data_IF_071557687131
#
_entry.id   IF_071557687131
#
_cell.length_a   1.000
_cell.length_b   1.000
_cell.length_c   1.000
_cell.angle_alpha   90.00
_cell.angle_beta   90.00
_cell.angle_gamma   90.00
#
_symmetry.space_group_name_H-M   'P 1'
#
loop_
_entity.id
_entity.type
_entity.pdbx_description
1 polymer ?
#
# COMPACT_ATOMS: atom_id res chain seq x y z
N UNK A 1 -10.80 7.88 5.98
CA UNK A 1 -9.65 7.49 6.07
C UNK A 1 -8.97 7.83 4.55
N UNK A 2 -7.54 8.35 4.93
CA UNK A 2 -7.13 9.22 3.38
C UNK A 2 -6.37 8.43 2.91
N UNK A 3 -6.29 8.03 1.57
CA UNK A 3 -4.66 7.47 1.27
C UNK A 3 -4.31 8.62 0.34
N UNK A 4 -2.87 8.74 0.54
CA UNK A 4 -2.60 10.16 0.25
C UNK A 4 -1.69 9.74 -0.93
N UNK A 5 -1.46 9.64 -1.90
CA UNK A 5 -0.81 9.15 -3.07
C UNK A 5 -0.14 10.29 -4.32
N UNK A 6 1.35 9.92 -4.02
CA UNK A 6 2.20 10.68 -5.18
C UNK A 6 2.74 9.76 -5.94
N UNK A 7 2.52 9.84 -7.09
CA UNK A 7 2.47 9.11 -8.44
C UNK A 7 4.18 10.10 -9.26
N UNK A 8 5.62 9.65 -8.80
CA UNK A 8 6.53 10.00 -9.75
C UNK A 8 6.47 9.29 -10.66
N UNK A 9 5.97 9.70 -12.12
CA UNK A 9 6.16 9.22 -13.08
C UNK A 9 7.50 8.70 -14.49
N UNK A 10 8.09 8.76 -13.54
CA UNK A 10 9.53 8.53 -14.16
C UNK A 10 10.22 7.08 -14.24
N UNK A 11 9.45 6.08 -13.36
CA UNK A 11 9.99 5.21 -13.04
C UNK A 11 9.03 3.90 -13.38
N UNK A 12 8.02 3.77 -13.58
CA UNK A 12 7.28 2.92 -13.24
C UNK A 12 6.93 2.19 -12.03
N UNK A 13 7.62 3.88 -10.91
CA UNK A 13 7.08 3.10 -9.42
C UNK A 13 6.30 3.97 -8.89
N UNK A 14 5.27 3.54 -8.13
CA UNK A 14 4.14 5.09 -7.36
C UNK A 14 4.47 4.45 -6.03
N UNK A 15 4.97 5.90 -5.55
CA UNK A 15 4.84 6.04 -3.84
C UNK A 15 3.57 6.46 -3.21
N UNK A 16 3.34 5.69 -2.36
CA UNK A 16 2.11 5.78 -1.44
C UNK A 16 2.61 6.06 -0.20
N UNK A 17 1.47 6.72 1.05
CA UNK A 17 1.18 6.68 2.05
C UNK A 17 -0.18 5.72 2.40
N UNK A 18 -0.28 4.79 2.66
CA UNK A 18 -1.28 3.68 3.77
C UNK A 18 -1.29 4.06 5.34
N UNK A 19 -2.43 4.21 5.75
CA UNK A 19 -2.80 3.87 6.84
C UNK A 19 -3.86 2.87 7.12
N UNK A 20 -3.50 1.78 7.85
CA UNK A 20 -4.36 0.71 8.29
C UNK A 20 -4.69 1.12 10.05
N UNK A 21 -6.26 0.39 10.28
CA UNK A 21 -6.07 -0.28 12.04
C UNK A 21 -4.88 -0.98 12.12
N UNK A 22 -4.83 -0.82 13.39
CA UNK A 22 -3.70 -2.00 14.11
C UNK A 22 -3.54 -3.03 13.41
N UNK A 23 -4.63 -3.99 13.76
CA UNK A 23 -5.04 -5.08 13.90
C UNK A 23 -5.17 -5.50 12.44
N UNK A 24 -5.06 -4.70 11.20
CA UNK A 24 -5.58 -5.29 9.56
C UNK A 24 -4.24 -4.33 9.06
N UNK A 25 -3.42 -4.10 9.45
CA UNK A 25 -2.61 -3.90 8.83
C UNK A 25 -1.24 -5.33 8.25
N UNK A 26 -1.09 -6.39 8.95
CA UNK A 26 -0.49 -7.40 8.75
C UNK A 26 -1.64 -8.00 7.35
N UNK A 27 -2.94 -8.09 7.29
CA UNK A 27 -3.37 -8.47 6.26
C UNK A 27 -3.19 -7.79 5.08
N UNK A 28 -3.50 -6.11 5.52
CA UNK A 28 -3.45 -4.86 4.15
C UNK A 28 -1.80 -5.61 2.99
N UNK A 29 -1.06 -5.47 4.04
CA UNK A 29 0.73 -5.84 3.32
C UNK A 29 1.10 -7.50 2.77
N UNK A 30 -0.08 -8.21 3.42
CA UNK A 30 -0.18 -9.79 3.05
C UNK A 30 -0.76 -9.58 1.65
N UNK A 31 -2.19 -9.36 1.92
CA UNK A 31 -2.28 -9.21 0.54
C UNK A 31 -1.87 -8.35 -0.83
N UNK A 32 -0.92 -7.53 -0.50
CA UNK A 32 -0.17 -6.73 -1.69
C UNK A 32 1.06 -8.06 -2.45
N UNK A 33 1.46 -9.33 -1.48
CA UNK A 33 2.46 -9.91 -1.75
C UNK A 33 2.07 -11.24 -3.10
N UNK A 34 0.60 -11.01 -3.00
CA UNK A 34 -0.39 -12.09 -3.80
C UNK A 34 -0.69 -11.53 -4.89
N UNK A 35 -0.08 -10.27 -5.23
CA UNK A 35 -0.51 -9.63 -6.80
C UNK A 35 0.42 -9.71 -7.12
N UNK A 36 0.60 -10.95 -8.42
CA UNK A 36 1.31 -11.20 -9.59
C UNK A 36 2.41 -10.10 -10.37
N UNK A 37 3.26 -10.00 -10.37
CA UNK A 37 3.99 -9.05 -10.84
C UNK A 37 4.32 -7.44 -10.33
N UNK A 38 3.82 -7.42 -9.29
CA UNK A 38 3.90 -6.56 -7.86
C UNK A 38 4.84 -6.71 -7.50
N UNK A 39 6.05 -5.62 -7.15
CA UNK A 39 6.84 -5.75 -5.78
C UNK A 39 6.94 -4.60 -5.06
N UNK A 40 6.63 -4.64 -3.69
CA UNK A 40 6.39 -3.55 -3.10
C UNK A 40 7.09 -3.44 -1.88
N UNK A 41 7.58 -1.74 -1.65
CA UNK A 41 8.68 -2.29 -0.73
C UNK A 41 8.31 -1.05 0.52
N UNK A 42 8.31 -1.11 1.69
CA UNK A 42 8.35 -0.53 2.58
C UNK A 42 9.57 0.40 2.82
N UNK A 43 9.28 1.50 3.12
CA UNK A 43 10.29 3.18 3.24
C UNK A 43 9.79 3.43 4.51
N UNK A 44 9.26 3.76 4.83
CA UNK A 44 8.80 3.69 6.64
C UNK A 44 7.71 3.18 6.68
N UNK A 45 7.38 3.03 8.03
CA UNK A 45 6.65 2.50 8.82
C UNK A 45 6.47 2.91 10.55
N UNK A 46 5.56 3.56 10.91
CA UNK A 46 5.35 3.44 12.33
C UNK A 46 3.74 2.85 12.34
N UNK A 47 3.97 2.44 13.50
CA UNK A 47 2.97 1.23 14.11
C UNK A 47 2.47 1.95 15.53
N UNK A 48 1.33 1.96 16.61
CA UNK A 48 0.41 2.34 17.09
C UNK A 48 -0.44 1.24 17.73
N UNK A 49 -0.24 1.33 19.11
CA UNK A 49 -1.68 0.59 19.49
C UNK A 49 -3.18 0.43 18.29
N UNK A 50 -3.39 1.51 17.46
CA UNK A 50 -4.43 1.93 17.14
C UNK A 50 -4.27 1.76 15.45
N UNK A 51 -3.01 2.50 15.17
CA UNK A 51 -3.21 2.44 13.29
C UNK A 51 -1.64 2.29 13.27
N UNK A 52 -1.35 1.94 11.96
CA UNK A 52 -0.19 1.62 10.89
C UNK A 52 -0.08 2.21 10.05
N UNK A 53 0.80 3.24 9.90
CA UNK A 53 1.17 3.86 8.39
C UNK A 53 1.94 3.62 8.06
N UNK A 54 2.44 3.28 6.68
CA UNK A 54 3.40 3.02 5.60
C UNK A 54 3.06 3.74 4.61
N UNK A 55 4.66 4.25 4.38
CA UNK A 55 5.34 4.89 3.08
C UNK A 55 5.36 3.54 2.12
N UNK A 56 4.85 3.28 1.61
CA UNK A 56 5.55 2.13 0.51
C UNK A 56 6.06 2.46 -1.19
N UNK A 57 6.61 1.93 -1.76
CA UNK A 57 6.92 1.89 -3.00
C UNK A 57 6.15 0.63 -3.80
N UNK A 58 5.81 1.09 -4.89
CA UNK A 58 4.99 -0.15 -5.64
C UNK A 58 5.87 -0.15 -7.02
N UNK A 59 6.22 -1.07 -7.58
CA UNK A 59 7.03 -1.36 -8.94
C UNK A 59 6.48 -2.78 -9.55
N UNK A 60 5.88 -1.78 -10.71
CA UNK A 60 5.06 -3.76 -11.71
C UNK A 60 4.24 -2.72 -12.88
N UNK A 61 3.97 -3.55 -13.95
CA UNK A 61 3.07 -3.16 -15.11
C UNK A 61 2.08 -2.52 -13.80
N UNK A 62 1.75 -1.57 -14.92
CA UNK A 62 0.62 -0.52 -14.65
C UNK A 62 -0.70 -0.83 -13.94
N UNK A 63 -0.93 -2.35 -15.11
CA UNK A 63 -2.33 -3.09 -14.30
C UNK A 63 -1.82 -3.85 -12.53
N UNK A 64 -1.18 -4.37 -12.15
CA UNK A 64 -0.75 -4.71 -11.33
C UNK A 64 -0.68 -4.07 -10.27
N UNK A 65 0.19 -2.75 -10.81
CA UNK A 65 0.36 -1.25 -9.72
C UNK A 65 -1.54 -0.91 -9.58
N UNK A 66 -2.35 -1.03 -10.07
CA UNK A 66 -3.30 -0.73 -9.94
C UNK A 66 -4.07 -1.48 -9.15
N UNK A 67 -3.73 -2.65 -9.36
CA UNK A 67 -4.85 -3.98 -8.69
C UNK A 67 -4.18 -3.85 -6.81
N UNK A 68 -2.95 -3.81 -7.03
CA UNK A 68 -2.35 -3.38 -5.38
C UNK A 68 -2.91 -1.92 -5.07
N UNK A 69 -2.93 -0.92 -5.73
CA UNK A 69 -3.74 0.93 -4.90
C UNK A 69 -5.29 0.17 -4.64
N UNK A 70 -5.86 -0.92 -5.10
CA UNK A 70 -7.05 -0.99 -5.17
C UNK A 70 -7.27 -1.80 -3.71
N UNK A 71 -6.56 -3.16 -3.90
CA UNK A 71 -5.81 -3.79 -2.93
C UNK A 71 -5.70 -2.79 -1.61
N UNK A 72 -4.88 -2.07 -1.53
CA UNK A 72 -4.52 -1.27 -0.47
C UNK A 72 -5.62 -0.47 0.30
N UNK A 73 -6.47 0.17 -0.48
CA UNK A 73 -7.50 0.59 -0.80
C UNK A 73 -8.69 0.18 0.22
N UNK A 74 -9.33 -0.98 -0.59
CA UNK A 74 -9.89 -2.12 0.24
C UNK A 74 -9.85 -2.12 1.69
N UNK A 75 -8.49 -3.00 2.21
CA UNK A 75 -7.94 -3.21 3.50
C UNK A 75 -7.40 -1.96 4.08
N UNK A 76 -7.66 -0.64 3.62
CA UNK A 76 -7.94 0.63 4.33
C UNK A 76 -9.21 0.77 4.47
N UNK A 77 -10.21 0.49 3.94
CA UNK A 77 -11.40 1.24 3.90
C UNK A 77 -12.55 0.32 5.04
N UNK A 78 -11.91 -1.00 5.67
CA UNK A 78 -12.93 -1.52 6.75
C UNK A 78 -13.38 -0.77 8.27
N UNK A 79 -14.65 -0.48 8.40
CA UNK A 79 -14.41 0.02 9.67
C UNK A 79 -14.43 -1.12 10.78
#
# INVERSE_FOLDING_TARGET
MEVAMRKEARTGSVRIEVTFPAEKAVSGLTGLAKIPGVLFYILRGRVTAREAVYQLELKGRDAGVNEAIWSLRAAASCP
#
